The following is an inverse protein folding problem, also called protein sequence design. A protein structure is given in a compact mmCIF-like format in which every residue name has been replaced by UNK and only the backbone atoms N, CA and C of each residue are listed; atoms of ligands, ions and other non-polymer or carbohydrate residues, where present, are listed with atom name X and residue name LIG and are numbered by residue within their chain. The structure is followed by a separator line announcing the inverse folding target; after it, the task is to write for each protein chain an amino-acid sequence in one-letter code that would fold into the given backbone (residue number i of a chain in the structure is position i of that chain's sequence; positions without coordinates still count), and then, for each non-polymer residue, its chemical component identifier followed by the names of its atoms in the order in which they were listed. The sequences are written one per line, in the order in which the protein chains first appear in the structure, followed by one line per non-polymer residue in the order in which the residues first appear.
data_IF_104028176998
#
_entry.id   IF_104028176998
#
_cell.length_a   1.000
_cell.length_b   1.000
_cell.length_c   1.000
_cell.angle_alpha   90.00
_cell.angle_beta   90.00
_cell.angle_gamma   90.00
#
_symmetry.space_group_name_H-M   'P 1'
#
loop_
_entity.id
_entity.type
_entity.pdbx_description
1 polymer ?
#
# COMPACT_ATOMS: atom_id res chain seq x y z
N UNK A 1 11.91 6.19 14.64
CA UNK A 1 11.03 6.21 13.13
C UNK A 1 9.10 6.54 13.94
N UNK A 2 8.60 7.43 13.10
CA UNK A 2 7.43 7.46 13.64
C UNK A 2 6.71 6.64 12.92
N UNK A 3 5.75 5.99 14.14
CA UNK A 3 4.97 4.57 13.02
C UNK A 3 3.76 5.03 12.60
N UNK A 4 3.57 5.33 11.54
CA UNK A 4 2.30 5.51 10.91
C UNK A 4 1.43 4.93 10.94
N UNK A 5 -0.10 5.44 11.59
CA UNK A 5 -0.79 4.29 11.63
C UNK A 5 -1.99 4.31 10.18
N UNK A 6 -1.67 3.04 9.01
CA UNK A 6 -2.01 3.00 8.00
C UNK A 6 -3.71 2.37 8.15
N UNK A 7 -4.31 2.15 9.23
CA UNK A 7 -5.39 2.59 8.88
C UNK A 7 -6.17 3.28 8.24
N UNK A 8 -5.72 4.59 8.90
CA UNK A 8 -6.40 5.77 8.50
C UNK A 8 -6.34 6.09 6.88
N UNK A 9 -5.53 5.62 6.11
CA UNK A 9 -5.13 5.36 5.04
C UNK A 9 -5.57 4.61 3.99
N UNK A 10 -6.04 3.04 4.43
CA UNK A 10 -5.73 2.12 4.17
C UNK A 10 -7.06 1.76 4.12
N UNK A 11 -8.43 1.94 3.08
CA UNK A 11 -9.67 1.54 2.80
C UNK A 11 -9.77 0.05 2.59
N UNK A 12 -11.07 -0.41 2.82
CA UNK A 12 -11.62 -2.13 1.84
C UNK A 12 -10.96 -1.81 0.47
N UNK A 13 -10.94 -1.04 -0.51
CA UNK A 13 -10.46 -0.65 -1.88
C UNK A 13 -9.08 -1.01 -1.93
N UNK A 14 -8.52 -1.22 -0.84
CA UNK A 14 -7.01 -1.42 -1.11
C UNK A 14 -6.73 -2.99 -0.84
N UNK A 15 -7.56 -3.54 -0.47
CA UNK A 15 -7.28 -5.10 -0.05
C UNK A 15 -7.16 -5.75 -1.51
N UNK A 16 -6.17 -7.10 -1.12
CA UNK A 16 -6.08 -7.87 -2.47
C UNK A 16 -4.78 -6.77 -3.32
N UNK A 17 -4.47 -5.61 -2.92
CA UNK A 17 -3.72 -5.08 -3.85
C UNK A 17 -2.59 -4.26 -3.36
N UNK A 18 -1.16 -3.97 -4.29
CA UNK A 18 -0.28 -3.40 -3.99
C UNK A 18 -0.77 -1.93 -3.92
N UNK A 19 -0.12 -0.98 -3.01
CA UNK A 19 -0.66 0.07 -2.92
C UNK A 19 0.85 1.05 -2.84
N UNK A 20 0.90 2.20 -3.27
CA UNK A 20 2.55 2.84 -3.32
C UNK A 20 1.98 4.27 -2.37
N UNK A 21 2.96 4.43 -1.02
CA UNK A 21 2.88 5.24 0.00
C UNK A 21 3.85 6.03 -0.20
N UNK A 22 3.51 7.75 0.28
CA UNK A 22 4.44 8.31 0.06
C UNK A 22 5.56 7.89 1.37
N UNK A 23 6.90 8.51 1.13
CA UNK A 23 7.59 8.40 2.03
C UNK A 23 7.43 8.38 3.25
N UNK A 24 6.64 8.91 3.94
CA UNK A 24 6.05 9.33 5.60
C UNK A 24 4.54 8.24 5.62
N UNK A 25 4.47 7.38 4.94
CA UNK A 25 3.20 7.32 5.02
C UNK A 25 2.20 7.44 5.48
N UNK A 26 1.69 8.52 5.19
CA UNK A 26 1.05 9.69 5.54
C UNK A 26 -0.48 9.54 4.15
N UNK A 27 -0.18 9.16 3.07
CA UNK A 27 -0.95 8.74 2.35
C UNK A 27 -0.76 7.83 0.98
N UNK A 28 -1.73 7.18 0.44
CA UNK A 28 -1.66 6.31 -0.96
C UNK A 28 -1.89 7.01 -2.16
N UNK A 29 -0.40 7.34 -2.92
CA UNK A 29 -0.14 7.50 -4.04
C UNK A 29 -0.60 6.72 -5.64
N UNK A 30 -1.10 5.72 -5.01
CA UNK A 30 -1.86 5.05 -6.15
C UNK A 30 -2.19 3.30 -5.59
N UNK A 31 -2.95 2.85 -6.06
CA UNK A 31 -3.13 1.50 -5.89
C UNK A 31 -3.14 0.25 -7.29
N UNK A 32 -2.90 -0.49 -7.46
CA UNK A 32 -3.03 -1.43 -8.57
C UNK A 32 -2.85 -3.19 -8.08
N UNK A 33 -3.24 -4.39 -8.99
CA UNK A 33 -3.42 -5.48 -8.70
C UNK A 33 -2.06 -6.13 -9.16
N UNK A 34 -1.40 -5.39 -10.02
CA UNK A 34 -0.03 -5.54 -10.25
C UNK A 34 0.78 -4.41 -9.56
N UNK A 35 2.30 -4.61 -9.32
CA UNK A 35 3.32 -4.35 -8.75
C UNK A 35 3.95 -3.50 -10.03
N UNK A 36 4.02 -4.11 -11.00
CA UNK A 36 4.81 -3.75 -12.11
C UNK A 36 3.97 -2.55 -12.92
N UNK A 37 2.53 -2.95 -12.89
CA UNK A 37 2.00 -1.60 -13.62
C UNK A 37 2.18 -0.28 -12.24
N UNK A 38 1.91 -0.63 -11.03
CA UNK A 38 1.69 0.42 -10.16
C UNK A 38 3.21 0.95 -10.53
N UNK A 39 4.30 0.59 -10.50
CA UNK A 39 5.71 1.05 -10.68
C UNK A 39 5.70 1.93 -11.80
N UNK A 40 5.41 1.20 -12.89
CA UNK A 40 4.63 2.31 -14.21
C UNK A 40 3.88 3.58 -14.22
N UNK A 41 3.21 3.30 -13.57
CA UNK A 41 2.30 4.65 -12.78
C UNK A 41 2.77 5.67 -12.33
N UNK A 42 3.71 5.15 -11.26
CA UNK A 42 4.36 6.23 -10.22
C UNK A 42 5.73 6.42 -10.59
N UNK A 43 5.80 7.57 -10.93
CA UNK A 43 7.41 8.64 -11.44
C UNK A 43 7.87 9.25 -10.43
N UNK A 44 7.79 8.72 -9.08
CA UNK A 44 8.01 9.33 -7.56
C UNK A 44 9.02 8.44 -7.11
N UNK A 45 10.48 9.34 -7.04
CA UNK A 45 11.70 8.03 -6.10
C UNK A 45 11.33 7.78 -5.16
N UNK A 46 10.80 8.66 -3.99
CA UNK A 46 10.65 8.44 -2.67
C UNK A 46 9.29 7.87 -2.42
N UNK A 47 8.93 6.53 -2.55
CA UNK A 47 7.63 5.66 -2.31
C UNK A 47 7.84 4.17 -1.79
N UNK A 48 6.90 4.22 -0.79
CA UNK A 48 7.26 2.71 -0.27
C UNK A 48 5.99 1.85 -1.16
N UNK A 49 6.41 0.40 -1.81
CA UNK A 49 5.12 -0.20 -2.29
C UNK A 49 5.22 -1.39 -0.92
N UNK A 50 3.87 -1.70 -1.15
CA UNK A 50 3.42 -2.62 -0.16
C UNK A 50 1.99 -3.39 -0.20
N UNK A 51 2.02 -4.77 -0.67
CA UNK A 51 0.78 -5.67 -0.51
C UNK A 51 -0.27 -5.60 0.07
N UNK A 52 -1.77 -5.11 0.40
CA UNK A 52 -2.12 -4.71 1.31
C UNK A 52 -2.92 -6.58 1.36
N UNK A 53 -3.01 -7.19 2.49
CA UNK A 53 -3.77 -7.87 3.13
C UNK A 53 -5.27 -7.40 3.36
N UNK A 54 -5.83 -8.52 2.87
CA UNK A 54 -7.63 -8.53 2.90
C UNK A 54 -7.63 -8.81 4.71
N UNK A 55 -8.32 -7.89 5.52
CA UNK A 55 -9.07 -7.68 7.16
C UNK A 55 -9.04 -9.54 7.74
N UNK A 56 -9.44 -10.24 6.79
CA UNK A 56 -10.34 -11.50 7.49
C UNK A 56 -9.51 -12.21 7.29
N UNK A 57 -7.94 -12.51 7.05
CA UNK A 57 -6.95 -13.14 6.58
C UNK A 57 -6.43 -13.25 8.13
N UNK A 58 -6.88 -14.62 8.52
CA UNK A 58 -6.16 -15.52 9.33
C UNK A 58 -4.76 -16.09 9.05
N UNK A 59 -3.49 -15.87 9.76
CA UNK A 59 -2.45 -16.64 9.45
C UNK A 59 -2.38 -17.76 10.29
N UNK A 60 -2.18 -19.17 9.66
CA UNK A 60 -1.64 -20.33 10.72
C UNK A 60 -0.39 -20.72 10.61
N UNK A 61 0.57 -21.03 11.84
CA UNK A 61 1.85 -21.13 11.81
C UNK A 61 1.80 -22.74 11.99
#
# INVERSE_FOLDING_TARGET
MKNSDLTKILNRDHENKWVALSANRDKVLGASSSLVELKNKISNKDVIYMKVQPRDVSFAF
#
